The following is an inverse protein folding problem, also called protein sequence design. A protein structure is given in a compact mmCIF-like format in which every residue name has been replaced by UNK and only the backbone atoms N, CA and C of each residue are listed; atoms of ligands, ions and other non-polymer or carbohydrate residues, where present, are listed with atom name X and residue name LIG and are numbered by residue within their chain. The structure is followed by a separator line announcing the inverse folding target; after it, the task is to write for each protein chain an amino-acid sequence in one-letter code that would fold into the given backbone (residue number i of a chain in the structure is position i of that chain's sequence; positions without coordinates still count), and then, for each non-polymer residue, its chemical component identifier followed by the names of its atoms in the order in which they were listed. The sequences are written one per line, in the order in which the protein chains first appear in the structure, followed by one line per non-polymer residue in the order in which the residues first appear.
data_IF_342566719488
#
_entry.id   IF_342566719488
#
_cell.length_a   1.000
_cell.length_b   1.000
_cell.length_c   1.000
_cell.angle_alpha   90.00
_cell.angle_beta   90.00
_cell.angle_gamma   90.00
#
_symmetry.space_group_name_H-M   'P 1'
#
loop_
_entity.id
_entity.type
_entity.pdbx_description
1 polymer ?
#
# COMPACT_ATOMS: atom_id res chain seq x y z
N UNK A 1 0.51 7.11 11.27
CA UNK A 1 0.80 8.34 11.81
C UNK A 1 0.26 9.55 11.39
N UNK A 2 -0.21 10.12 12.62
CA UNK A 2 -0.87 11.31 12.55
C UNK A 2 0.45 12.12 11.51
N UNK A 3 1.27 12.52 11.51
CA UNK A 3 2.25 13.47 10.86
C UNK A 3 2.21 13.01 9.01
N UNK A 4 1.61 11.59 8.93
CA UNK A 4 1.59 11.32 7.33
C UNK A 4 0.24 10.90 6.92
N UNK A 5 -0.60 11.69 7.82
CA UNK A 5 -1.80 11.21 7.00
C UNK A 5 -2.35 12.10 5.49
N UNK A 6 -2.98 11.18 4.77
CA UNK A 6 -3.36 11.68 3.37
C UNK A 6 -3.72 13.27 3.29
N UNK A 7 -3.20 13.68 2.56
CA UNK A 7 -3.36 15.21 2.55
C UNK A 7 -5.21 15.76 2.56
N UNK A 8 -5.49 16.35 3.17
CA UNK A 8 -7.41 16.71 2.97
C UNK A 8 -7.72 17.04 1.70
N UNK A 9 -6.74 17.99 1.31
CA UNK A 9 -7.20 17.98 -0.28
C UNK A 9 -7.90 16.67 -0.93
N UNK A 10 -6.80 15.66 -0.90
CA UNK A 10 -7.50 14.51 -1.16
C UNK A 10 -8.36 13.93 -0.72
N UNK A 11 -8.73 13.88 0.50
CA UNK A 11 -9.82 13.02 0.99
C UNK A 11 -10.83 14.08 1.32
N UNK A 12 -11.13 15.17 0.93
CA UNK A 12 -12.25 16.11 0.55
C UNK A 12 -12.58 16.00 -0.91
N UNK A 13 -11.88 15.69 -2.08
CA UNK A 13 -12.55 15.85 -3.60
C UNK A 13 -12.99 13.94 -3.49
N UNK A 14 -12.49 13.21 -2.76
CA UNK A 14 -12.88 11.63 -2.99
C UNK A 14 -14.18 11.68 -2.28
N UNK A 15 -14.41 12.43 -1.27
CA UNK A 15 -15.48 12.36 -0.56
C UNK A 15 -16.75 13.36 -0.93
N UNK A 16 -16.53 14.33 -2.16
CA UNK A 16 -17.48 15.34 -2.81
C UNK A 16 -17.45 14.66 -4.05
N UNK A 17 -16.83 12.82 -4.72
CA UNK A 17 -17.73 12.14 -5.62
C UNK A 17 -18.27 11.12 -4.80
N UNK A 18 -18.55 11.11 -3.56
CA UNK A 18 -18.95 10.07 -2.87
C UNK A 18 -18.52 8.62 -1.99
N UNK A 19 -17.10 8.83 -2.09
CA UNK A 19 -16.34 7.84 -1.68
C UNK A 19 -16.74 8.08 -0.22
N UNK A 20 -16.79 6.95 0.66
CA UNK A 20 -16.51 6.74 1.76
C UNK A 20 -15.51 6.69 2.42
N UNK A 21 -14.69 7.69 3.27
CA UNK A 21 -13.10 7.31 3.54
C UNK A 21 -13.15 7.46 5.31
N UNK A 22 -12.63 6.32 5.43
CA UNK A 22 -12.66 6.24 6.90
C UNK A 22 -11.04 6.29 7.38
N UNK A 23 -10.57 6.86 8.33
CA UNK A 23 -9.09 7.01 8.75
C UNK A 23 -8.52 6.24 9.81
N UNK A 24 -8.13 5.08 10.29
CA UNK A 24 -7.74 4.42 11.53
C UNK A 24 -6.20 4.39 11.60
N UNK A 25 -6.08 4.37 13.10
CA UNK A 25 -4.50 4.22 13.47
C UNK A 25 -4.22 2.73 13.58
N UNK A 26 -5.74 1.70 13.73
CA UNK A 26 -5.56 0.27 14.02
C UNK A 26 -5.26 -0.34 12.75
N UNK A 27 -4.26 -1.52 12.63
CA UNK A 27 -4.01 -1.97 10.99
C UNK A 27 -4.69 -2.93 10.97
N UNK A 28 -4.58 -4.10 12.41
CA UNK A 28 -5.63 -5.18 12.25
C UNK A 28 -7.61 -5.00 12.15
N UNK A 29 -7.80 -4.14 12.77
CA UNK A 29 -9.11 -3.50 12.24
C UNK A 29 -8.95 -3.42 10.75
N UNK A 30 -8.31 -2.20 10.78
CA UNK A 30 -8.73 -2.34 8.69
C UNK A 30 -8.56 -2.91 8.01
N UNK A 31 -7.45 -4.27 8.19
CA UNK A 31 -7.56 -5.62 7.43
C UNK A 31 -8.70 -6.56 7.47
N UNK A 32 -9.23 -6.99 8.69
CA UNK A 32 -9.94 -7.37 8.75
C UNK A 32 -11.39 -7.47 7.79
N UNK A 33 -11.29 -5.97 7.61
CA UNK A 33 -12.50 -5.54 6.56
C UNK A 33 -12.14 -5.25 5.43
N UNK A 34 -11.12 -5.26 5.01
CA UNK A 34 -10.12 -4.98 4.08
C UNK A 34 -10.64 -6.69 2.71
N UNK A 35 -10.83 -5.46 1.36
CA UNK A 35 -10.46 -7.06 0.37
C UNK A 35 -8.82 -6.55 -0.22
N UNK A 36 -8.17 -5.22 -0.55
CA UNK A 36 -7.12 -5.39 -0.90
C UNK A 36 -6.28 -4.07 0.17
N UNK A 37 -5.33 -4.33 0.76
CA UNK A 37 -4.00 -3.82 1.57
C UNK A 37 -3.30 -2.93 0.62
N UNK A 38 -3.09 -2.03 0.20
CA UNK A 38 -2.21 -1.12 -0.59
C UNK A 38 -1.15 -0.42 0.29
N UNK A 39 0.09 -1.39 0.52
CA UNK A 39 1.18 -1.09 1.16
C UNK A 39 2.07 -0.38 0.83
N UNK A 40 2.66 1.08 1.49
CA UNK A 40 3.71 1.63 1.25
C UNK A 40 5.08 1.57 2.29
N UNK A 41 6.05 2.03 1.65
CA UNK A 41 6.84 2.20 2.66
C UNK A 41 6.84 3.68 2.93
N UNK A 42 7.48 3.97 4.10
CA UNK A 42 7.72 5.12 4.76
C UNK A 42 8.67 5.95 4.07
N UNK A 43 8.71 6.83 3.29
CA UNK A 43 9.51 7.54 2.63
C UNK A 43 10.91 8.54 3.13
N UNK A 44 11.57 7.95 4.06
CA UNK A 44 12.97 8.71 4.84
C UNK A 44 13.10 9.55 4.18
N UNK A 45 13.30 9.90 2.62
CA UNK A 45 14.15 11.03 1.79
C UNK A 45 13.26 12.15 2.31
N UNK A 46 11.47 12.13 2.84
CA UNK A 46 10.65 12.97 2.80
C UNK A 46 10.58 14.02 4.25
N UNK A 47 11.71 13.60 5.13
CA UNK A 47 11.64 14.01 6.52
C UNK A 47 12.86 14.81 6.57
N UNK A 48 12.80 16.05 7.13
CA UNK A 48 14.06 17.03 7.32
C UNK A 48 15.07 16.60 8.45
N UNK A 49 14.38 15.62 9.43
CA UNK A 49 14.85 15.60 10.81
C UNK A 49 14.66 13.79 10.49
N UNK A 50 16.27 13.11 11.00
CA UNK A 50 15.83 11.75 10.69
C UNK A 50 15.31 11.16 12.17
N UNK A 51 15.08 11.92 13.14
CA UNK A 51 14.79 11.59 14.25
C UNK A 51 13.06 10.99 14.43
N UNK A 52 12.78 12.40 13.72
CA UNK A 52 11.19 12.39 13.04
C UNK A 52 10.55 11.14 12.48
N UNK A 53 11.81 10.33 11.23
CA UNK A 53 11.94 8.87 10.81
C UNK A 53 11.81 7.77 11.45
N UNK A 54 12.93 7.68 12.19
CA UNK A 54 12.81 6.66 13.58
C UNK A 54 11.78 6.30 14.40
N UNK A 55 11.31 7.73 14.65
CA UNK A 55 9.69 7.83 15.47
C UNK A 55 8.15 6.97 15.04
N UNK A 56 8.43 6.76 13.37
CA UNK A 56 7.66 6.53 12.30
C UNK A 56 7.52 5.15 12.12
N UNK A 57 9.37 4.93 11.44
CA UNK A 57 9.45 3.53 10.93
C UNK A 57 8.93 2.46 11.84
N UNK A 58 8.15 1.41 10.78
CA UNK A 58 8.35 0.34 11.46
C UNK A 58 6.44 0.36 12.59
N UNK A 59 6.02 1.45 12.03
CA UNK A 59 4.58 1.63 12.90
C UNK A 59 3.60 0.80 12.54
N UNK A 60 3.63 0.29 11.00
CA UNK A 60 2.49 -0.61 10.73
C UNK A 60 3.58 -1.78 9.94
N UNK A 61 3.61 -3.11 10.38
CA UNK A 61 4.43 -4.07 9.56
C UNK A 61 3.37 -5.29 9.67
N UNK A 62 3.55 -5.62 8.00
CA UNK A 62 2.48 -6.82 7.61
C UNK A 62 3.29 -8.16 7.81
N UNK A 63 3.04 -9.10 8.69
CA UNK A 63 3.75 -10.45 8.56
C UNK A 63 2.66 -11.28 8.86
N UNK A 64 3.16 -12.34 8.87
CA UNK A 64 2.48 -13.89 9.07
C UNK A 64 0.72 -13.65 9.92
N UNK A 65 0.88 -12.90 11.10
CA UNK A 65 0.50 -13.40 12.18
C UNK A 65 -0.62 -12.39 11.79
N UNK A 66 -0.32 -11.25 11.50
CA UNK A 66 -1.30 -10.16 11.10
C UNK A 66 -2.40 -10.44 9.71
N UNK A 67 -1.23 -11.29 8.69
CA UNK A 67 -2.13 -11.65 7.65
C UNK A 67 -3.82 -13.03 7.88
N UNK A 68 -2.62 -13.88 9.41
CA UNK A 68 -3.55 -14.82 9.78
C UNK A 68 -5.09 -14.51 10.06
N UNK A 69 -5.10 -12.86 10.88
CA UNK A 69 -6.04 -12.06 11.30
C UNK A 69 -6.83 -11.25 10.57
N UNK A 70 -6.63 -11.27 9.05
CA UNK A 70 -7.07 -10.46 8.48
C UNK A 70 -8.59 -10.94 7.60
N UNK A 71 -8.77 -10.37 6.79
CA UNK A 71 -10.06 -10.68 6.15
C UNK A 71 -9.73 -11.95 5.00
N UNK A 72 -10.27 -13.06 5.40
CA UNK A 72 -9.90 -14.51 4.22
C UNK A 72 -9.80 -13.88 2.23
N UNK A 73 -8.79 -14.40 2.37
CA UNK A 73 -8.81 -14.12 0.34
C UNK A 73 -8.04 -12.19 0.47
N UNK A 74 -8.03 -12.18 1.28
CA UNK A 74 -7.06 -10.27 1.01
C UNK A 74 -6.13 -10.41 0.61
N UNK A 75 -6.09 -9.45 -0.96
CA UNK A 75 -4.89 -8.89 -1.70
C UNK A 75 -3.88 -8.07 -1.20
N UNK A 76 -2.70 -8.44 -1.12
CA UNK A 76 -1.70 -7.47 -0.48
C UNK A 76 -0.56 -6.80 -1.83
N UNK A 77 -1.02 -5.74 -1.59
CA UNK A 77 0.30 -4.71 -2.92
C UNK A 77 0.65 -3.93 -2.19
N UNK A 78 1.84 -3.62 -3.19
CA UNK A 78 2.63 -2.77 -3.23
C UNK A 78 3.79 -2.56 -4.12
N UNK A 79 4.38 -0.67 -4.02
CA UNK A 79 4.25 -0.30 -4.83
C UNK A 79 6.02 -0.71 -5.76
N UNK A 80 6.94 -1.00 -4.34
CA UNK A 80 8.09 -1.66 -4.19
C UNK A 80 8.99 -0.48 -4.34
N UNK A 81 10.22 -0.25 -4.02
CA UNK A 81 10.90 -1.38 -3.08
C UNK A 81 10.31 -1.41 -1.31
N UNK A 82 10.33 -2.69 -0.94
CA UNK A 82 9.79 -2.76 0.21
C UNK A 82 11.26 -2.51 1.12
N UNK A 83 11.27 -2.53 2.41
CA UNK A 83 11.95 -2.20 3.73
C UNK A 83 11.97 -3.26 4.37
N UNK A 84 11.04 -3.12 5.14
CA UNK A 84 10.86 -3.65 6.85
C UNK A 84 9.01 -3.88 6.79
N UNK A 85 8.33 -3.07 6.48
CA UNK A 85 6.71 -3.11 6.33
C UNK A 85 6.15 -4.26 5.60
N UNK A 86 6.51 -5.04 5.06
CA UNK A 86 6.16 -6.46 4.64
C UNK A 86 7.52 -7.30 5.06
N UNK A 87 6.81 -7.81 5.99
CA UNK A 87 7.65 -9.44 6.03
C UNK A 87 7.92 -10.80 5.52
N UNK A 88 9.10 -11.07 4.71
CA UNK A 88 9.47 -12.21 3.82
C UNK A 88 8.12 -13.47 4.15
N UNK A 89 7.70 -13.15 5.77
CA UNK A 89 6.86 -14.65 5.91
C UNK A 89 5.67 -14.36 4.92
N UNK A 90 5.58 -13.57 4.30
CA UNK A 90 3.71 -13.05 3.92
C UNK A 90 4.18 -13.50 2.01
N UNK A 91 5.81 -14.20 1.79
CA UNK A 91 5.71 -14.14 -0.17
C UNK A 91 5.03 -14.75 -0.61
N UNK A 92 4.81 -15.81 0.49
CA UNK A 92 4.42 -17.89 0.20
C UNK A 92 3.00 -17.64 0.30
N UNK A 93 2.29 -16.34 1.01
CA UNK A 93 1.13 -16.48 1.15
C UNK A 93 0.05 -15.87 -0.87
N UNK A 94 -0.98 -16.96 -0.54
CA UNK A 94 -1.18 -16.75 -2.30
C UNK A 94 -1.73 -14.95 -2.52
N UNK A 95 -2.83 -14.40 -1.73
CA UNK A 95 -2.86 -12.89 -1.66
C UNK A 95 -2.17 -11.74 -1.78
N UNK A 96 -0.59 -12.50 -1.63
CA UNK A 96 0.67 -11.59 -1.74
C UNK A 96 0.74 -11.25 -3.47
N UNK A 97 0.75 -10.34 -3.72
CA UNK A 97 0.38 -9.85 -5.06
C UNK A 97 1.56 -8.95 -5.71
N UNK A 98 2.04 -8.69 -4.86
CA UNK A 98 3.05 -6.93 -5.55
C UNK A 98 3.98 -7.76 -6.06
N UNK A 99 4.63 -8.53 -6.30
CA UNK A 99 5.34 -9.68 -7.40
C UNK A 99 4.57 -9.28 -8.78
N UNK A 100 3.35 -9.87 -8.67
CA UNK A 100 2.40 -9.98 -9.85
C UNK A 100 2.27 -8.84 -10.23
N UNK A 101 2.29 -7.38 -9.34
CA UNK A 101 1.70 -6.11 -9.54
C UNK A 101 2.97 -5.48 -10.57
N UNK A 102 3.91 -5.43 -10.46
CA UNK A 102 5.23 -5.21 -11.01
C UNK A 102 5.53 -5.70 -12.18
N UNK A 103 4.92 -6.99 -12.35
CA UNK A 103 4.46 -7.77 -13.81
C UNK A 103 4.03 -7.66 -14.92
N UNK A 104 2.73 -7.09 -14.29
CA UNK A 104 1.62 -6.28 -14.84
C UNK A 104 1.94 -4.99 -15.18
N UNK A 105 2.67 -4.44 -14.17
CA UNK A 105 3.28 -3.00 -14.93
C UNK A 105 4.10 -3.20 -16.58
N UNK A 106 4.56 -4.07 -16.80
CA UNK A 106 5.36 -4.77 -17.94
C UNK A 106 4.14 -4.26 -19.11
N UNK A 107 3.02 -5.30 -19.02
CA UNK A 107 2.33 -5.23 -20.07
C UNK A 107 1.71 -4.14 -20.11
N UNK A 108 1.07 -3.17 -18.95
CA UNK A 108 0.34 -2.05 -18.81
C UNK A 108 1.36 -1.12 -19.62
N UNK A 109 2.48 -1.03 -19.64
CA UNK A 109 3.51 -0.14 -20.07
C UNK A 109 3.81 -0.25 -21.88
N UNK A 110 3.49 -1.60 -22.20
CA UNK A 110 3.80 -2.00 -23.28
C UNK A 110 2.31 -1.68 -24.17
N UNK A 111 1.34 -2.14 -23.26
CA UNK A 111 -0.06 -1.71 -23.96
C UNK A 111 -0.13 0.16 -24.30
N UNK A 112 0.11 1.07 -23.24
CA UNK A 112 0.41 2.33 -23.28
C UNK A 112 1.40 3.14 -24.28
N UNK A 113 2.46 2.16 -24.54
CA UNK A 113 3.42 2.68 -25.36
C UNK A 113 2.60 2.08 -27.52
N UNK A 114 1.77 1.33 -27.22
CA UNK A 114 1.20 0.66 -28.32
C UNK A 114 0.13 1.65 -28.40
N UNK A 115 -0.74 2.18 -27.79
CA UNK A 115 -1.71 3.49 -28.13
C UNK A 115 -1.25 4.63 -28.41
N UNK A 116 0.05 4.98 -27.63
CA UNK A 116 0.38 6.53 -27.97
C UNK A 116 1.41 6.68 -29.13
N UNK A 117 2.05 5.31 -29.80
CA UNK A 117 2.34 5.17 -31.02
C UNK A 117 1.63 4.58 -32.41
N UNK A 118 0.31 4.73 -32.16
CA UNK A 118 -0.71 4.27 -32.99
C UNK A 118 -0.30 2.89 -33.86
N UNK A 119 -0.11 1.90 -32.64
CA UNK A 119 0.09 0.26 -32.96
C UNK A 119 -1.01 -0.50 -31.86
N UNK A 120 -1.86 0.69 -31.73
CA UNK A 120 -3.20 -0.19 -31.00
C UNK A 120 -3.95 -0.42 -32.25
#
# INVERSE_FOLDING_TARGET
PKALRMPEEITADLRSRGAEIEETDDLREALAVSDIAYVTRIQRERFENPEDYEKVKGVYVINREVIDQAKKGITILHPLPRVDEIATDVDDYEGAAYFRQAHNGLYVRMALLALITGRA
#
